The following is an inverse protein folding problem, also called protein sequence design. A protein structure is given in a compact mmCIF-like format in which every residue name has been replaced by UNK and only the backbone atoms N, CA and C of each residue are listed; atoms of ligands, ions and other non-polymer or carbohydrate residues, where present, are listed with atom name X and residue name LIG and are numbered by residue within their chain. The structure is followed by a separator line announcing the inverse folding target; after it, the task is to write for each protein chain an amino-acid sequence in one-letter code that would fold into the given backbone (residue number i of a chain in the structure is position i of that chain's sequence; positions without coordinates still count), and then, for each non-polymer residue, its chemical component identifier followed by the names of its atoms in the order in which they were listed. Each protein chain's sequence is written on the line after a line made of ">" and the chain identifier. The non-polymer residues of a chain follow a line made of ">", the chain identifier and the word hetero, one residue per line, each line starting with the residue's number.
data_IF_683323598445
#
_entry.id   IF_683323598445
#
_cell.length_a   1.000
_cell.length_b   1.000
_cell.length_c   1.000
_cell.angle_alpha   90.00
_cell.angle_beta   90.00
_cell.angle_gamma   90.00
#
_symmetry.space_group_name_H-M   'P 1'
#
loop_
_entity.id
_entity.type
_entity.pdbx_description
1 polymer ?
#
# COMPACT_ATOMS: atom_id res chain seq x y z
N UNK A 1 -5.06 -15.32 36.87
CA UNK A 1 -5.12 -13.61 37.26
C UNK A 1 -5.33 -14.18 39.04
N UNK A 2 -7.05 -14.81 38.90
CA UNK A 2 -7.11 -15.14 40.33
C UNK A 2 -6.57 -15.80 41.10
N UNK A 3 -6.00 -16.73 40.59
CA UNK A 3 -5.12 -17.98 41.58
C UNK A 3 -3.66 -17.03 41.61
N UNK A 4 -3.34 -16.50 41.53
CA UNK A 4 -2.00 -15.44 41.69
C UNK A 4 -2.21 -14.29 42.77
N UNK A 5 -3.48 -13.27 42.05
CA UNK A 5 -3.21 -12.45 43.14
C UNK A 5 -4.41 -12.92 44.37
N UNK A 6 -5.17 -13.47 44.26
CA UNK A 6 -6.56 -13.65 45.26
C UNK A 6 -7.43 -12.20 45.07
N UNK A 7 -7.56 -11.90 43.68
CA UNK A 7 -8.14 -10.73 43.62
C UNK A 7 -9.19 -11.23 42.93
N UNK A 8 -10.59 -10.22 43.55
CA UNK A 8 -11.91 -11.13 42.65
C UNK A 8 -12.10 -9.43 42.22
N UNK A 9 -12.05 -8.70 40.96
CA UNK A 9 -12.60 -7.52 40.62
C UNK A 9 -13.28 -8.10 38.98
N UNK A 10 -13.80 -7.01 39.07
CA UNK A 10 -14.60 -7.05 37.69
C UNK A 10 -14.27 -6.24 36.45
N UNK A 11 -14.70 -7.33 35.50
CA UNK A 11 -13.96 -6.30 34.06
C UNK A 11 -14.12 -4.73 33.95
N UNK A 12 -15.67 -4.07 34.18
CA UNK A 12 -15.25 -2.61 34.15
C UNK A 12 -14.09 -1.71 34.99
N UNK A 13 -14.16 -3.01 36.33
CA UNK A 13 -12.83 -2.09 37.48
C UNK A 13 -11.67 -2.30 36.89
N UNK A 14 -11.03 -3.26 36.62
CA UNK A 14 -9.86 -3.82 35.65
C UNK A 14 -9.65 -2.86 34.58
N UNK A 15 -10.88 -2.93 33.77
CA UNK A 15 -10.39 -1.09 32.92
C UNK A 15 -10.49 -0.27 33.15
N UNK A 16 -11.12 0.43 34.36
CA UNK A 16 -10.31 1.55 34.52
C UNK A 16 -9.26 1.85 35.45
N UNK A 17 -9.29 0.46 35.67
CA UNK A 17 -7.67 0.51 36.18
C UNK A 17 -6.70 1.10 35.02
N UNK A 18 -6.73 0.15 34.01
CA UNK A 18 -6.18 0.17 32.98
C UNK A 18 -6.43 1.57 32.36
N UNK A 19 -7.24 2.18 32.47
CA UNK A 19 -7.47 3.85 32.28
C UNK A 19 -6.60 4.47 32.55
N UNK A 20 -6.41 4.96 34.30
CA UNK A 20 -6.01 5.40 35.08
C UNK A 20 -4.43 5.17 35.01
N UNK A 21 -3.93 3.91 34.48
CA UNK A 21 -2.60 3.73 34.17
C UNK A 21 -2.23 4.09 32.67
N UNK A 22 -3.31 4.85 31.92
CA UNK A 22 -3.13 5.11 30.24
C UNK A 22 -2.44 4.27 29.11
N UNK A 23 -3.30 3.48 29.49
CA UNK A 23 -3.30 2.47 29.04
C UNK A 23 -4.50 1.81 28.54
N UNK A 24 -4.46 1.56 27.24
CA UNK A 24 -5.42 1.08 26.06
C UNK A 24 -5.16 -0.33 25.67
N UNK A 25 -6.51 -0.61 24.34
CA UNK A 25 -6.28 -1.77 23.68
C UNK A 25 -5.79 -1.00 22.51
N UNK A 26 -4.84 -1.92 22.12
CA UNK A 26 -3.56 -1.79 21.03
C UNK A 26 -3.75 -3.03 20.00
N UNK A 27 -3.91 -2.65 19.15
CA UNK A 27 -3.43 -3.83 18.26
C UNK A 27 -2.04 -3.95 17.73
N UNK A 28 -1.03 -4.85 18.06
CA UNK A 28 0.09 -4.78 17.86
C UNK A 28 0.48 -4.67 16.69
N UNK A 29 1.66 -4.26 15.71
CA UNK A 29 2.47 -4.20 15.09
C UNK A 29 2.89 -5.12 14.63
N UNK A 30 3.00 -5.38 13.37
CA UNK A 30 3.89 -6.37 12.85
C UNK A 30 5.17 -5.65 12.28
N UNK A 31 6.40 -5.65 12.50
CA UNK A 31 7.55 -5.51 12.32
C UNK A 31 8.27 -6.35 11.58
N UNK A 32 8.79 -6.49 10.34
CA UNK A 32 10.02 -7.78 10.09
C UNK A 32 10.94 -7.48 10.91
N UNK A 33 11.20 -9.27 11.47
CA UNK A 33 12.78 -8.98 12.09
C UNK A 33 14.50 -8.61 10.83
N UNK A 34 14.25 -8.64 10.18
CA UNK A 34 15.49 -8.37 8.99
C UNK A 34 15.37 -6.41 9.20
N UNK A 35 14.28 -5.79 9.49
CA UNK A 35 13.87 -4.16 9.30
C UNK A 35 15.15 -3.59 9.54
N UNK A 36 16.01 -2.76 9.36
CA UNK A 36 17.24 -1.98 9.57
C UNK A 36 16.46 -0.66 10.22
N UNK A 37 16.55 -0.36 11.64
CA UNK A 37 16.09 1.23 12.04
C UNK A 37 17.40 2.10 11.91
N UNK A 38 18.43 2.24 11.72
CA UNK A 38 19.44 2.74 11.08
C UNK A 38 19.50 3.13 9.73
N UNK A 39 19.23 2.62 8.67
CA UNK A 39 18.74 2.71 7.55
C UNK A 39 17.74 3.44 7.53
N UNK A 40 16.34 3.03 7.90
CA UNK A 40 15.12 3.33 8.10
C UNK A 40 15.52 5.11 8.50
N UNK A 41 15.72 5.26 9.51
CA UNK A 41 16.14 6.50 10.29
C UNK A 41 17.02 7.56 9.20
N UNK A 42 18.17 7.00 8.47
CA UNK A 42 19.23 7.36 7.42
C UNK A 42 18.46 7.71 6.09
N UNK A 43 16.91 7.31 5.57
CA UNK A 43 16.49 7.35 4.82
C UNK A 43 15.15 8.61 4.64
N UNK A 44 14.69 8.26 6.06
CA UNK A 44 14.25 9.58 6.57
C UNK A 44 14.51 11.04 6.64
N UNK A 45 16.04 10.87 7.28
CA UNK A 45 16.74 12.22 7.60
C UNK A 45 17.62 12.57 6.94
N UNK A 46 17.81 11.96 5.45
CA UNK A 46 18.58 11.92 4.52
C UNK A 46 18.63 11.88 3.33
N UNK A 47 18.26 10.72 2.92
CA UNK A 47 17.76 10.19 1.72
C UNK A 47 16.32 11.01 0.92
N UNK A 48 15.21 10.92 2.27
CA UNK A 48 13.86 11.46 1.59
C UNK A 48 13.92 13.00 1.18
N UNK A 49 14.81 13.96 2.19
CA UNK A 49 14.84 15.12 2.04
C UNK A 49 15.90 15.94 1.02
N UNK A 50 16.54 15.06 0.56
CA UNK A 50 17.20 15.07 -0.77
C UNK A 50 16.55 14.92 -2.23
N UNK A 51 15.41 13.56 -2.22
CA UNK A 51 14.74 13.49 -3.16
C UNK A 51 13.74 14.42 -3.25
N UNK A 52 12.74 15.18 -2.12
CA UNK A 52 12.42 16.22 -2.09
C UNK A 52 12.86 17.68 -2.86
N UNK A 53 14.16 17.72 -2.60
CA UNK A 53 15.16 19.40 -3.05
C UNK A 53 15.05 18.98 -4.46
N UNK A 54 15.56 17.64 -4.88
CA UNK A 54 15.58 17.36 -6.09
C UNK A 54 14.51 17.49 -7.15
N UNK A 55 13.93 16.97 -6.66
CA UNK A 55 12.01 16.84 -7.21
C UNK A 55 11.50 18.29 -7.53
N UNK A 56 11.95 18.98 -6.40
CA UNK A 56 11.20 20.24 -6.62
C UNK A 56 12.23 21.29 -7.18
N UNK A 57 13.74 21.10 -6.98
CA UNK A 57 14.25 22.03 -8.61
C UNK A 57 14.17 21.35 -9.72
N UNK A 58 14.11 20.08 -9.83
CA UNK A 58 13.32 19.72 -11.65
C UNK A 58 12.28 19.49 -11.64
N UNK A 59 11.43 20.37 -11.00
CA UNK A 59 9.84 19.99 -11.40
C UNK A 59 9.26 18.73 -11.72
N UNK A 60 9.81 17.66 -10.85
CA UNK A 60 9.63 16.58 -11.35
C UNK A 60 8.46 16.35 -10.16
N UNK A 61 7.92 15.10 -10.60
CA UNK A 61 6.83 14.23 -9.84
C UNK A 61 7.37 13.20 -9.16
N UNK A 62 6.60 13.10 -8.04
CA UNK A 62 7.32 12.17 -7.04
C UNK A 62 5.88 11.24 -6.70
N UNK A 63 6.05 9.65 -7.71
CA UNK A 63 5.14 8.96 -7.66
C UNK A 63 6.00 8.06 -6.58
N UNK A 64 5.13 7.42 -5.46
CA UNK A 64 5.64 6.01 -4.74
C UNK A 64 4.80 4.98 -5.56
N UNK A 65 5.64 3.84 -5.96
CA UNK A 65 5.20 2.23 -6.85
C UNK A 65 5.10 1.23 -5.81
N UNK A 66 3.74 0.33 -6.01
CA UNK A 66 4.00 -0.94 -5.17
C UNK A 66 3.01 -2.07 -6.04
N UNK A 67 2.86 -3.43 -5.99
CA UNK A 67 2.34 -4.03 -6.81
C UNK A 67 1.23 -5.03 -5.00
N UNK A 68 0.34 -5.12 -6.12
CA UNK A 68 -0.60 -6.48 -5.01
C UNK A 68 -1.60 -6.86 -5.72
N UNK A 69 -1.81 -8.39 -5.14
CA UNK A 69 -2.72 -9.22 -5.73
C UNK A 69 -3.83 -9.04 -5.17
N UNK A 70 -4.99 -8.60 -6.05
CA UNK A 70 -6.62 -9.06 -5.38
C UNK A 70 -7.01 -10.38 -5.71
N UNK A 71 -7.68 -10.95 -4.82
CA UNK A 71 -7.92 -12.81 -4.89
C UNK A 71 -9.53 -12.50 -5.50
N UNK A 72 -9.92 -13.85 -5.82
CA UNK A 72 -10.78 -14.17 -6.37
C UNK A 72 -11.86 -13.93 -5.07
N UNK A 73 -10.84 -14.62 -3.81
CA UNK A 73 -11.84 -14.59 -2.45
C UNK A 73 -11.15 -13.56 -1.91
N UNK A 74 -13.17 -12.43 -1.38
CA UNK A 74 -12.68 -11.18 -1.42
C UNK A 74 -12.59 -10.97 0.58
N UNK A 75 -12.08 -10.03 0.71
CA UNK A 75 -12.31 -9.36 2.30
C UNK A 75 -13.67 -9.26 2.76
N UNK A 76 -13.63 -10.02 3.67
CA UNK A 76 -15.36 -9.97 4.51
C UNK A 76 -14.65 -8.70 5.39
N UNK A 77 -15.65 -8.06 5.59
CA UNK A 77 -15.60 -7.15 6.99
C UNK A 77 -16.79 -7.40 8.06
N UNK A 78 -17.19 -7.11 9.13
CA UNK A 78 -17.98 -6.81 10.44
C UNK A 78 -19.16 -6.07 9.18
N UNK A 79 -20.23 -6.30 9.49
CA UNK A 79 -22.20 -5.83 8.60
C UNK A 79 -23.02 -5.85 9.76
N UNK A 80 -23.68 -5.14 9.77
CA UNK A 80 -25.26 -5.44 10.76
C UNK A 80 -25.67 -6.59 10.25
N UNK A 81 -26.69 -7.24 10.99
CA UNK A 81 -27.49 -8.34 10.58
C UNK A 81 -28.43 -8.62 12.27
N UNK A 82 -29.82 -9.27 12.07
CA UNK A 82 -30.63 -9.57 13.07
C UNK A 82 -29.28 -10.61 14.07
N UNK A 83 -29.78 -10.43 15.47
CA UNK A 83 -28.78 -11.38 16.33
C UNK A 83 -29.47 -13.20 15.85
N UNK A 84 -28.09 -14.19 16.13
CA UNK A 84 -28.00 -14.85 16.06
C UNK A 84 -28.04 -15.28 14.54
N UNK A 85 -27.91 -14.22 13.48
CA UNK A 85 -27.94 -14.57 12.23
C UNK A 85 -27.25 -14.25 11.74
N UNK A 86 -25.95 -14.94 11.28
CA UNK A 86 -24.51 -14.51 10.91
C UNK A 86 -24.68 -14.36 8.99
N UNK A 87 -24.48 -13.14 8.46
CA UNK A 87 -24.71 -12.87 7.03
C UNK A 87 -23.57 -13.74 6.29
N UNK A 88 -24.16 -14.53 4.87
CA UNK A 88 -23.24 -15.24 4.47
C UNK A 88 -22.78 -14.85 3.01
N UNK A 89 -21.38 -14.55 2.56
CA UNK A 89 -20.99 -14.09 1.14
C UNK A 89 -20.58 -15.88 0.46
N UNK A 90 -21.27 -15.63 -0.32
CA UNK A 90 -20.91 -16.46 -1.17
C UNK A 90 -20.03 -16.22 -2.24
N UNK A 91 -18.90 -17.51 -2.12
CA UNK A 91 -17.37 -17.02 -2.59
C UNK A 91 -17.00 -18.29 -3.55
N UNK A 92 -16.24 -17.81 -4.96
CA UNK A 92 -16.12 -19.40 -5.35
C UNK A 92 -14.62 -19.76 -4.41
N UNK A 93 -14.43 -20.84 -4.43
CA UNK A 93 -13.01 -22.13 -4.18
C UNK A 93 -12.24 -21.32 -5.11
N UNK A 94 -11.70 -20.95 -5.82
CA UNK A 94 -10.82 -20.57 -7.18
C UNK A 94 -10.06 -19.92 -6.13
N UNK A 95 -8.69 -19.97 -6.13
CA UNK A 95 -7.56 -19.19 -5.84
C UNK A 95 -6.56 -18.36 -6.37
N UNK A 96 -7.40 -17.90 -7.64
CA UNK A 96 -6.76 -17.16 -8.68
C UNK A 96 -7.22 -15.30 -8.16
N UNK A 97 -5.91 -14.98 -8.94
CA UNK A 97 -5.82 -13.31 -8.59
C UNK A 97 -5.55 -12.86 -9.63
N UNK A 98 -6.04 -11.27 -9.59
CA UNK A 98 -5.15 -10.32 -10.45
C UNK A 98 -4.16 -9.24 -10.12
N UNK A 99 -2.63 -9.60 -10.53
CA UNK A 99 -1.85 -8.92 -10.54
C UNK A 99 -2.12 -7.62 -10.93
N UNK A 100 -1.53 -6.33 -9.72
CA UNK A 100 -2.28 -5.18 -9.95
C UNK A 100 -0.33 -3.78 -9.93
N UNK A 101 -0.26 -3.26 -10.63
CA UNK A 101 0.55 -2.21 -10.38
C UNK A 101 0.03 -1.03 -10.59
N UNK A 102 0.72 -0.27 -8.94
CA UNK A 102 -0.03 1.32 -8.84
C UNK A 102 1.30 2.35 -8.57
N UNK A 103 1.10 3.64 -8.87
CA UNK A 103 2.11 4.71 -8.67
C UNK A 103 0.73 5.79 -7.49
N UNK A 104 1.35 6.04 -6.82
CA UNK A 104 0.83 7.25 -6.21
C UNK A 104 1.60 8.34 -5.81
N UNK A 105 1.00 9.69 -6.15
CA UNK A 105 2.05 10.87 -5.33
C UNK A 105 1.14 11.70 -4.56
N UNK A 106 1.85 12.74 -4.54
CA UNK A 106 1.38 13.63 -2.86
C UNK A 106 0.66 14.02 -3.67
N UNK A 107 0.04 14.57 -4.62
CA UNK A 107 -0.84 15.34 -5.27
C UNK A 107 -2.58 14.77 -5.51
N UNK A 108 -2.55 13.90 -5.32
CA UNK A 108 -3.69 12.69 -4.95
C UNK A 108 -3.30 12.09 -6.39
N UNK A 109 -2.66 11.74 -7.43
CA UNK A 109 -2.86 11.23 -8.90
C UNK A 109 -2.19 9.98 -8.81
N UNK A 110 -3.24 8.86 -9.05
CA UNK A 110 -2.80 7.24 -8.80
C UNK A 110 -2.66 7.03 -10.83
N UNK A 111 -1.70 6.52 -10.97
CA UNK A 111 -1.59 5.63 -11.88
C UNK A 111 -1.51 4.20 -12.17
N UNK A 112 -2.35 3.13 -12.86
CA UNK A 112 -2.27 1.97 -12.26
C UNK A 112 -2.09 1.26 -13.44
N UNK A 113 -1.45 -0.47 -13.87
CA UNK A 113 -1.66 -1.41 -14.43
C UNK A 113 -2.23 -2.44 -14.08
N UNK A 114 -2.49 -3.51 -14.99
CA UNK A 114 -3.07 -4.57 -14.73
C UNK A 114 -2.16 -5.20 -15.45
N UNK A 115 -0.82 -6.04 -15.01
CA UNK A 115 -0.08 -6.89 -15.78
C UNK A 115 -0.66 -8.32 -16.00
N UNK A 116 -0.06 -8.86 -17.33
CA UNK A 116 -0.57 -10.43 -17.74
C UNK A 116 -0.92 -11.29 -16.38
N UNK A 117 0.76 -11.60 -15.55
CA UNK A 117 0.49 -12.64 -14.67
C UNK A 117 1.42 -12.86 -13.12
N UNK A 118 2.83 -12.03 -13.96
CA UNK A 118 3.76 -12.03 -12.89
C UNK A 118 4.77 -10.72 -13.02
N UNK A 119 5.36 -9.82 -11.93
CA UNK A 119 6.17 -8.62 -12.46
C UNK A 119 7.44 -9.75 -12.24
N UNK A 120 8.53 -9.06 -13.46
CA UNK A 120 9.51 -9.02 -13.67
C UNK A 120 9.82 -7.94 -14.38
N UNK A 121 11.45 -8.00 -14.87
CA UNK A 121 12.03 -6.07 -14.65
C UNK A 121 11.77 -5.96 -16.27
N UNK A 122 11.12 -6.65 -17.24
CA UNK A 122 10.02 -6.66 -18.56
C UNK A 122 8.65 -5.48 -18.07
N UNK A 123 8.24 -5.73 -17.50
CA UNK A 123 7.02 -5.78 -17.02
C UNK A 123 7.17 -4.38 -16.37
N UNK A 124 8.28 -4.43 -14.98
CA UNK A 124 8.53 -3.38 -14.81
C UNK A 124 8.32 -1.76 -15.75
N UNK A 125 9.68 -2.32 -16.70
CA UNK A 125 9.85 -1.30 -17.41
C UNK A 125 8.92 -0.87 -18.30
N UNK A 126 8.04 -1.94 -18.90
CA UNK A 126 6.81 -1.44 -19.18
C UNK A 126 5.72 -0.75 -18.72
N UNK A 127 5.69 -0.48 -17.39
CA UNK A 127 4.73 0.27 -16.51
C UNK A 127 5.43 1.54 -16.59
N UNK A 128 6.79 1.64 -16.26
CA UNK A 128 7.75 2.63 -15.87
C UNK A 128 7.60 3.86 -17.72
N UNK A 129 7.49 3.11 -18.51
CA UNK A 129 7.24 3.37 -19.86
C UNK A 129 5.82 4.06 -20.09
N UNK A 130 4.78 3.04 -19.60
CA UNK A 130 3.16 4.04 -19.38
C UNK A 130 3.04 4.95 -18.57
N UNK A 131 3.98 5.07 -17.52
CA UNK A 131 3.71 5.85 -16.37
C UNK A 131 4.25 7.18 -17.20
N UNK A 132 5.67 7.05 -17.69
CA UNK A 132 6.32 8.42 -18.70
C UNK A 132 5.56 8.73 -19.81
N UNK A 133 4.27 8.30 -20.32
CA UNK A 133 3.76 8.42 -21.63
C UNK A 133 2.69 9.30 -20.93
N UNK A 134 1.94 8.68 -19.52
CA UNK A 134 0.91 9.79 -18.46
C UNK A 134 1.58 11.06 -18.80
N UNK A 135 2.26 11.49 -18.54
CA UNK A 135 3.21 12.17 -18.14
C UNK A 135 4.05 13.24 -19.18
N UNK A 136 4.05 13.41 -20.74
CA UNK A 136 5.02 13.17 -21.19
C UNK A 136 5.77 14.79 -21.35
N UNK A 137 5.04 15.75 -20.66
CA UNK A 137 5.89 17.08 -20.04
C UNK A 137 6.62 16.61 -19.19
N UNK A 138 6.50 16.01 -18.03
CA UNK A 138 6.80 15.82 -16.89
C UNK A 138 8.28 15.09 -16.32
N UNK A 139 9.52 15.66 -15.71
CA UNK A 139 10.12 14.44 -14.94
C UNK A 139 9.49 14.14 -13.79
N UNK A 140 9.68 12.17 -13.68
CA UNK A 140 9.16 11.24 -12.92
C UNK A 140 10.37 10.98 -12.52
N UNK A 141 10.02 10.80 -10.59
CA UNK A 141 10.96 10.11 -9.83
C UNK A 141 10.21 9.08 -9.31
N UNK A 142 10.50 7.71 -9.25
CA UNK A 142 9.59 6.64 -8.77
C UNK A 142 10.34 6.26 -7.23
N UNK A 143 9.69 5.76 -6.69
CA UNK A 143 10.47 5.11 -5.20
C UNK A 143 9.54 3.80 -5.59
N UNK A 144 10.31 2.86 -5.07
CA UNK A 144 10.19 1.55 -5.28
C UNK A 144 10.45 0.77 -4.27
N UNK A 145 9.95 -0.20 -3.80
CA UNK A 145 11.04 -1.14 -3.36
C UNK A 145 12.32 -1.58 -3.75
N UNK A 146 13.13 -2.88 -3.17
CA UNK A 146 14.11 -3.10 -3.29
C UNK A 146 13.64 -4.67 -3.73
N UNK A 147 12.45 -4.40 -4.59
CA UNK A 147 12.16 -6.45 -5.09
C UNK A 147 13.21 -6.95 -6.20
N UNK A 148 13.60 -7.98 -6.45
CA UNK A 148 14.64 -8.47 -7.71
C UNK A 148 13.83 -7.84 -8.74
N UNK A 149 13.13 -7.91 -9.52
CA UNK A 149 12.55 -7.31 -10.65
C UNK A 149 12.77 -5.52 -10.69
N UNK A 150 12.92 -4.86 -9.06
CA UNK A 150 13.36 -3.56 -9.70
C UNK A 150 14.52 -2.89 -9.30
N UNK A 151 15.55 -3.72 -9.08
CA UNK A 151 16.57 -3.58 -8.84
C UNK A 151 17.73 -4.50 -10.13
N UNK A 152 16.96 -4.80 -11.10
CA UNK A 152 17.08 -5.72 -11.96
C UNK A 152 18.34 -4.68 -13.04
N UNK A 153 19.78 -5.46 -13.44
CA UNK A 153 20.58 -4.90 -14.10
C UNK A 153 19.87 -4.11 -15.34
N UNK A 154 19.00 -4.81 -16.47
CA UNK A 154 17.78 -3.94 -17.28
C UNK A 154 16.62 -2.71 -17.13
N UNK A 155 16.43 -2.82 -15.66
CA UNK A 155 15.62 -1.84 -15.05
C UNK A 155 17.39 -0.19 -14.70
N UNK A 156 18.01 -0.64 -14.25
CA UNK A 156 18.92 0.02 -13.95
C UNK A 156 19.60 0.40 -15.55
N UNK A 157 19.57 -0.10 -16.45
CA UNK A 157 19.96 0.50 -17.72
C UNK A 157 18.86 0.79 -18.67
N UNK A 158 17.89 1.17 -18.67
CA UNK A 158 16.70 1.75 -19.08
C UNK A 158 16.52 3.30 -18.24
N UNK A 159 16.46 3.11 -16.91
CA UNK A 159 16.82 4.39 -16.41
C UNK A 159 17.43 5.33 -16.60
N UNK A 160 18.81 4.37 -16.68
CA UNK A 160 19.98 5.56 -17.24
C UNK A 160 20.25 5.99 -18.38
N UNK A 161 19.22 5.63 -19.87
CA UNK A 161 18.94 6.17 -20.61
C UNK A 161 18.02 7.10 -20.41
N UNK A 162 17.01 6.78 -20.17
CA UNK A 162 15.71 8.08 -19.68
C UNK A 162 16.06 9.38 -19.08
N UNK A 163 16.42 9.85 -19.91
CA UNK A 163 16.46 11.45 -19.03
C UNK A 163 14.89 11.97 -18.12
N UNK A 164 14.28 11.38 -18.19
CA UNK A 164 12.87 12.22 -17.46
C UNK A 164 12.57 11.28 -16.40
N UNK A 165 13.32 10.44 -16.15
CA UNK A 165 12.83 9.47 -15.05
C UNK A 165 14.58 9.01 -13.80
N UNK A 166 13.97 9.32 -13.04
CA UNK A 166 14.69 8.31 -11.68
C UNK A 166 14.08 7.77 -10.89
N UNK A 167 14.78 6.77 -10.55
CA UNK A 167 13.94 5.65 -9.90
C UNK A 167 15.31 5.83 -8.51
N UNK A 168 14.14 5.51 -6.93
CA UNK A 168 14.98 5.37 -6.09
C UNK A 168 14.52 4.30 -5.31
N UNK A 169 14.85 3.72 -4.34
CA UNK A 169 14.28 2.94 -3.30
C UNK A 169 14.15 3.15 -1.87
N UNK A 170 13.15 2.65 -1.39
CA UNK A 170 12.81 2.74 0.14
C UNK A 170 13.78 1.66 0.74
N UNK A 171 13.82 2.01 2.28
CA UNK A 171 14.85 0.86 2.58
C UNK A 171 13.95 -0.22 2.95
N UNK A 172 15.59 -1.53 2.93
CA UNK A 172 14.64 -3.09 2.93
C UNK A 172 13.42 -3.09 3.86
N UNK A 173 12.26 -3.68 3.30
CA UNK A 173 11.43 -4.34 4.73
C UNK A 173 10.80 -2.66 5.27
N UNK A 174 10.53 -1.94 4.73
CA UNK A 174 9.82 -0.94 4.69
C UNK A 174 8.57 -0.26 4.08
N UNK A 175 7.68 -1.29 4.12
CA UNK A 175 5.94 -1.29 3.23
C UNK A 175 5.41 0.06 4.06
N UNK A 176 5.61 0.13 5.43
CA UNK A 176 4.91 1.66 6.00
C UNK A 176 5.33 2.80 5.28
N UNK A 177 6.52 3.23 4.81
CA UNK A 177 7.25 3.95 4.20
C UNK A 177 6.38 4.32 3.04
N UNK A 178 5.91 3.57 2.10
CA UNK A 178 5.06 3.23 0.87
C UNK A 178 3.62 3.83 1.29
N UNK A 179 3.66 4.88 0.62
CA UNK A 179 1.90 5.44 0.96
C UNK A 179 0.81 4.56 -0.42
N UNK A 180 1.55 4.03 -1.12
CA UNK A 180 0.71 3.30 -1.95
C UNK A 180 -0.05 2.21 -1.53
N UNK A 181 0.58 1.64 -0.10
CA UNK A 181 -0.12 0.37 0.17
C UNK A 181 -1.22 0.99 1.06
N UNK A 182 -2.05 2.11 1.00
CA UNK A 182 -3.08 2.22 1.30
C UNK A 182 -3.85 2.27 0.16
N UNK A 183 -3.30 2.41 -0.82
CA UNK A 183 -4.82 2.03 -2.10
C UNK A 183 -4.57 0.67 -1.98
N UNK A 184 -4.00 -0.37 -2.02
CA UNK A 184 -4.25 -1.41 -1.38
C UNK A 184 -5.30 -1.92 -0.52
N UNK A 185 -5.15 -1.25 1.04
CA UNK A 185 -5.88 -1.51 1.80
C UNK A 185 -7.00 -1.36 1.62
N UNK A 186 -6.99 0.19 0.92
CA UNK A 186 -8.74 1.20 0.44
C UNK A 186 -9.29 0.10 -0.50
N UNK A 187 -8.56 -0.17 -1.17
CA UNK A 187 -8.99 -1.17 -2.91
C UNK A 187 -9.83 -2.59 -1.68
N UNK A 188 -9.18 -3.54 -1.15
CA UNK A 188 -9.20 -4.11 -0.91
C UNK A 188 -10.79 -4.02 0.65
N UNK A 189 -10.56 -2.91 1.65
CA UNK A 189 -11.44 -3.67 2.48
C UNK A 189 -12.75 -2.88 1.94
N UNK A 190 -12.63 -1.50 0.83
CA UNK A 190 -14.04 -1.04 0.84
C UNK A 190 -14.39 -1.02 -0.14
N UNK A 191 -13.31 -1.19 -1.69
CA UNK A 191 -14.19 -0.94 -2.91
C UNK A 191 -14.25 -1.83 -3.26
N UNK A 192 -13.58 -3.08 -3.03
CA UNK A 192 -13.33 -4.71 -3.19
C UNK A 192 -14.62 -5.53 -1.78
N UNK A 193 -14.50 -5.19 -1.04
CA UNK A 193 -15.08 -5.75 0.35
C UNK A 193 -16.40 -6.67 -0.21
N UNK A 194 -15.97 -8.16 0.06
CA UNK A 194 -17.47 -8.97 -0.26
C UNK A 194 -17.54 -9.00 -1.46
N UNK A 195 -16.69 -8.74 -2.72
CA UNK A 195 -17.11 -8.46 -3.98
C UNK A 195 -17.43 -10.29 -4.46
N UNK A 196 -17.72 -10.56 -5.44
CA UNK A 196 -18.91 -12.18 -5.67
C UNK A 196 -18.37 -11.76 -7.32
N UNK A 197 -16.80 -11.85 -7.50
CA UNK A 197 -16.67 -11.88 -8.44
C UNK A 197 -16.48 -13.71 -8.56
N UNK A 198 -16.99 -14.19 -9.83
CA UNK A 198 -16.76 -15.79 -9.75
C UNK A 198 -15.46 -16.56 -10.94
N UNK A 199 -14.71 -15.07 -11.78
CA UNK A 199 -14.11 -15.62 -12.55
C UNK A 199 -13.09 -14.40 -12.67
N UNK A 200 -11.56 -14.66 -13.33
CA UNK A 200 -10.40 -13.34 -13.24
C UNK A 200 -11.07 -12.58 -14.27
N UNK A 201 -11.81 -12.72 -15.20
CA UNK A 201 -12.21 -11.33 -16.52
C UNK A 201 -13.11 -10.79 -15.62
N UNK A 202 -13.92 -11.21 -14.75
CA UNK A 202 -14.90 -10.30 -13.78
C UNK A 202 -14.20 -9.38 -13.06
N UNK A 203 -13.57 -10.52 -11.73
CA UNK A 203 -12.41 -9.83 -10.81
C UNK A 203 -11.08 -8.57 -11.71
N UNK A 204 -11.27 -8.81 -12.89
CA UNK A 204 -10.14 -7.30 -13.38
C UNK A 204 -11.33 -6.48 -14.07
N UNK A 205 -12.31 -6.55 -14.47
CA UNK A 205 -13.48 -5.88 -14.57
C UNK A 205 -14.07 -4.61 -13.28
N UNK A 206 -13.96 -5.57 -12.24
CA UNK A 206 -14.36 -5.05 -10.84
C UNK A 206 -13.04 -4.14 -10.22
N UNK A 207 -11.71 -4.61 -10.45
CA UNK A 207 -10.78 -3.69 -9.84
C UNK A 207 -10.62 -2.26 -10.85
N UNK A 208 -10.85 -2.57 -12.14
CA UNK A 208 -10.16 -1.48 -13.29
C UNK A 208 -11.74 -0.09 -12.17
N UNK A 209 -12.70 -1.29 -12.01
CA UNK A 209 -14.14 -0.14 -12.45
C UNK A 209 -13.53 0.58 -10.72
N UNK A 210 -12.90 -0.06 -9.76
CA UNK A 210 -12.50 0.39 -8.26
C UNK A 210 -11.19 1.20 -8.45
N UNK A 211 -10.69 1.06 -8.87
CA UNK A 211 -8.87 1.82 -8.98
C UNK A 211 -9.58 3.09 -9.94
N UNK A 212 -10.45 3.22 -11.07
CA UNK A 212 -10.76 4.26 -11.34
C UNK A 212 -11.62 5.15 -10.75
N UNK A 213 -12.70 4.80 -10.08
CA UNK A 213 -13.52 5.14 -9.07
C UNK A 213 -12.38 6.16 -7.80
N UNK A 214 -11.48 5.23 -6.89
CA UNK A 214 -10.44 6.10 -6.61
C UNK A 214 -9.63 6.74 -7.16
N UNK A 215 -9.34 7.02 -8.32
CA UNK A 215 -8.13 7.79 -9.46
C UNK A 215 -9.05 9.24 -9.19
N UNK A 216 -10.07 9.28 -9.47
CA UNK A 216 -11.23 10.46 -9.19
C UNK A 216 -11.70 11.18 -7.64
N UNK A 217 -10.99 10.79 -6.67
CA UNK A 217 -10.70 10.82 -5.43
C UNK A 217 -9.91 11.67 -4.83
N UNK A 218 -8.87 13.03 -5.48
CA UNK A 218 -7.25 12.85 -4.99
C UNK A 218 -7.62 13.52 -3.49
N UNK A 219 -8.47 13.69 -2.66
CA UNK A 219 -8.39 13.78 -1.20
C UNK A 219 -8.43 12.75 -0.65
N UNK A 220 -9.00 11.41 -1.35
CA UNK A 220 -8.79 9.84 -0.59
C UNK A 220 -7.45 9.70 -1.06
N UNK A 221 -6.78 10.00 -2.07
CA UNK A 221 -5.46 9.62 -2.20
C UNK A 221 -4.42 10.46 -1.24
N UNK A 222 -4.32 11.36 -1.11
CA UNK A 222 -3.80 12.31 -0.51
C UNK A 222 -3.76 12.01 1.35
N UNK A 223 -4.69 11.61 1.70
CA UNK A 223 -4.99 11.01 2.79
C UNK A 223 -3.51 9.89 3.39
N UNK A 224 -3.78 8.89 2.26
CA UNK A 224 -2.87 7.76 2.50
C UNK A 224 -0.79 8.41 2.57
N UNK A 225 -0.91 9.65 2.11
CA UNK A 225 0.44 10.33 2.65
C UNK A 225 0.84 10.71 3.96
N UNK A 226 -0.66 11.24 4.77
CA UNK A 226 -0.52 11.42 5.60
C UNK A 226 -0.24 10.70 6.73
N UNK A 227 -1.12 9.36 6.81
CA UNK A 227 -1.52 8.58 7.50
C UNK A 227 0.04 7.69 7.59
N UNK A 228 1.02 7.48 6.93
CA UNK A 228 2.13 6.78 7.06
C UNK A 228 3.68 7.93 6.82
N UNK A 229 3.67 9.40 6.35
CA UNK A 229 4.74 9.95 6.75
C UNK A 229 4.70 10.68 8.04
N UNK A 230 3.54 10.59 8.72
CA UNK A 230 3.87 11.16 10.26
C UNK A 230 4.21 9.61 10.90
N UNK A 231 5.48 9.87 10.85
CA UNK A 231 6.16 8.72 11.82
C UNK A 231 5.88 9.91 13.22
N UNK A 232 5.12 8.62 14.59
CA UNK A 232 5.49 8.60 15.63
C UNK A 232 6.92 8.93 16.10
N UNK A 233 7.78 9.91 15.38
CA UNK A 233 9.20 9.94 16.16
C UNK A 233 9.40 10.93 17.46
#
# INVERSE_FOLDING_TARGET
>A
MRAELKLVVSIPTLWRGLKKLKLSNQKPERRALEQDPKERTHWLKSVWPKIQRQAKAERALVFFEDESVVRLTPTVGRTWAPVGKTPVVRVTGNRAGVLVMSALNAQGRLFFAIPPDTVNAGVFIDFLKALLSEYPRRKIFVIADQASPHIAKKVRAFVAKEKRLKLFYLPTHSPDFNPDEGVWSHLKSQELKAHQATNKKELIKKTKAALRKMAKRPGLLRSFFIARTSPNL
#
